data_IF_913992061113
#
_entry.id   IF_913992061113
#
_cell.length_a   1.000
_cell.length_b   1.000
_cell.length_c   1.000
_cell.angle_alpha   90.00
_cell.angle_beta   90.00
_cell.angle_gamma   90.00
#
_symmetry.space_group_name_H-M   'P 1'
#
loop_
_entity.id
_entity.type
_entity.pdbx_description
1 polymer ?
#
# COMPACT_ATOMS: atom_id res chain seq x y z
N UNK A 1 -24.83 6.37 15.69
CA UNK A 1 -24.54 5.50 14.78
C UNK A 1 -23.47 5.27 14.42
N UNK A 2 -23.12 3.95 14.94
CA UNK A 2 -21.33 3.63 14.83
C UNK A 2 -20.97 3.38 13.29
N UNK A 3 -19.90 4.18 12.33
CA UNK A 3 -19.67 4.58 11.55
C UNK A 3 -18.22 3.29 11.71
N UNK A 4 -17.96 2.63 10.50
CA UNK A 4 -16.69 2.08 10.29
C UNK A 4 -15.79 2.98 9.16
N UNK A 5 -14.82 3.43 9.26
CA UNK A 5 -13.89 4.68 8.85
C UNK A 5 -12.79 3.54 8.32
N UNK A 6 -12.32 3.73 7.45
CA UNK A 6 -11.03 3.11 7.00
C UNK A 6 -9.89 4.35 5.84
N UNK A 7 -8.89 3.98 6.36
CA UNK A 7 -7.82 4.86 5.65
C UNK A 7 -6.62 3.87 4.80
N UNK A 8 -6.66 3.76 3.98
CA UNK A 8 -6.40 2.81 2.71
C UNK A 8 -5.01 2.92 2.28
N UNK A 9 -4.77 4.64 1.81
CA UNK A 9 -3.56 4.90 1.09
C UNK A 9 -3.19 6.42 1.96
N UNK A 10 -1.78 6.30 1.73
CA UNK A 10 -1.26 7.67 2.23
C UNK A 10 0.43 8.12 1.34
N UNK A 11 -0.17 9.44 0.64
CA UNK A 11 1.19 9.88 0.16
C UNK A 11 1.55 11.24 1.00
N UNK A 12 2.80 11.18 1.49
CA UNK A 12 3.61 12.59 1.87
C UNK A 12 4.69 13.12 1.00
N UNK A 13 4.45 14.32 1.01
CA UNK A 13 5.55 15.29 -0.14
C UNK A 13 6.84 15.75 1.18
N UNK A 14 7.70 15.74 0.52
CA UNK A 14 8.94 16.39 0.86
C UNK A 14 8.42 17.79 1.60
N UNK A 15 7.49 18.46 1.75
CA UNK A 15 7.36 19.65 1.90
C UNK A 15 6.61 19.78 3.04
N UNK A 16 6.55 18.40 3.63
CA UNK A 16 5.57 17.89 4.90
C UNK A 16 4.17 18.02 4.63
N UNK A 17 3.84 18.26 3.81
CA UNK A 17 2.09 17.77 3.73
C UNK A 17 1.87 16.32 3.04
N UNK A 18 0.97 15.71 3.61
CA UNK A 18 0.15 14.31 3.55
C UNK A 18 -0.90 14.64 2.98
N UNK A 19 -1.14 13.33 2.07
CA UNK A 19 -2.54 13.28 1.66
C UNK A 19 -2.79 11.79 1.56
N UNK A 20 -4.10 11.44 2.92
CA UNK A 20 -4.43 9.66 2.89
C UNK A 20 -5.68 9.99 2.13
N UNK A 21 -6.59 8.83 1.83
CA UNK A 21 -7.40 8.33 1.38
C UNK A 21 -7.93 6.92 1.87
N UNK A 22 -9.51 6.80 1.47
CA UNK A 22 -9.49 5.76 1.81
C UNK A 22 -11.68 6.02 1.45
N UNK A 23 -12.00 5.34 2.56
CA UNK A 23 -13.69 4.75 2.44
C UNK A 23 -13.76 4.80 4.19
N UNK A 24 -15.77 4.89 4.27
CA UNK A 24 -16.38 5.01 5.40
C UNK A 24 -18.02 4.64 5.20
N UNK A 25 -18.73 3.98 5.80
CA UNK A 25 -20.07 3.64 6.16
C UNK A 25 -20.80 4.57 6.41
N UNK A 26 -21.82 4.91 6.17
CA UNK A 26 -22.98 5.57 6.67
C UNK A 26 -24.23 4.72 7.46
N UNK A 27 -23.68 4.69 8.38
CA UNK A 27 -24.47 3.38 9.08
C UNK A 27 -24.16 2.01 9.03
N UNK A 28 -25.13 1.35 9.92
CA UNK A 28 -24.63 -0.02 9.97
C UNK A 28 -24.77 -0.71 8.69
N UNK A 29 -25.59 -0.47 7.57
CA UNK A 29 -25.96 -1.15 6.43
C UNK A 29 -26.35 -0.02 5.60
N UNK A 30 -25.25 0.84 5.94
CA UNK A 30 -25.58 2.10 4.60
C UNK A 30 -24.48 2.14 3.46
N UNK A 31 -24.61 2.34 2.35
CA UNK A 31 -23.70 2.64 1.07
C UNK A 31 -21.99 3.12 1.82
N UNK A 32 -20.94 2.72 1.34
CA UNK A 32 -19.52 2.78 1.42
C UNK A 32 -19.54 4.51 0.12
N UNK A 33 -18.69 5.37 1.17
CA UNK A 33 -18.74 5.86 0.16
C UNK A 33 -17.15 6.47 0.63
N UNK A 34 -16.46 7.50 -0.42
CA UNK A 34 -14.83 7.78 -0.53
C UNK A 34 -14.58 9.40 0.52
N UNK A 35 -13.52 8.71 1.18
CA UNK A 35 -12.94 9.38 2.41
C UNK A 35 -11.71 9.90 1.83
N UNK A 36 -11.17 11.41 1.99
CA UNK A 36 -9.91 11.60 1.69
C UNK A 36 -9.86 12.65 2.88
N UNK A 37 -8.60 12.46 3.36
CA UNK A 37 -7.71 13.83 4.36
C UNK A 37 -6.58 14.32 3.71
N UNK A 38 -6.25 15.74 4.46
CA UNK A 38 -5.16 16.50 4.07
C UNK A 38 -4.66 16.44 5.53
N UNK A 39 -2.95 16.84 5.35
CA UNK A 39 -2.24 16.85 6.91
C UNK A 39 -2.01 18.30 6.84
N UNK A 40 -2.03 19.34 7.07
CA UNK A 40 -1.70 20.63 6.66
C UNK A 40 -0.12 21.20 7.50
N UNK A 41 -0.07 20.15 8.64
CA UNK A 41 1.71 20.29 9.30
C UNK A 41 1.49 20.56 10.79
N UNK A 42 -0.11 20.65 10.98
CA UNK A 42 0.02 20.67 12.54
C UNK A 42 -1.91 19.78 12.70
N UNK A 43 -2.48 19.59 11.95
CA UNK A 43 -3.69 18.59 11.70
C UNK A 43 -4.40 17.86 10.30
N UNK A 44 -5.00 17.26 10.39
CA UNK A 44 -5.59 16.37 9.51
C UNK A 44 -6.93 16.80 8.92
N UNK A 45 -7.16 17.51 7.90
CA UNK A 45 -8.74 18.06 7.73
C UNK A 45 -9.17 17.15 6.73
N UNK A 46 -10.48 17.01 6.90
CA UNK A 46 -11.34 16.38 6.00
C UNK A 46 -11.24 16.53 4.63
N UNK A 47 -11.44 16.66 3.20
CA UNK A 47 -11.42 16.66 2.18
C UNK A 47 -12.81 16.04 1.47
N UNK A 48 -13.79 17.39 0.67
CA UNK A 48 -14.79 16.54 0.21
C UNK A 48 -14.17 15.70 -1.31
N UNK A 49 -14.55 14.34 -1.04
CA UNK A 49 -14.36 13.70 -2.25
C UNK A 49 -15.48 13.29 -2.81
N UNK A 50 -15.60 13.15 -4.18
CA UNK A 50 -17.44 13.17 -4.42
C UNK A 50 -17.58 11.75 -4.79
N UNK A 51 -16.97 10.79 -4.89
CA UNK A 51 -17.82 9.80 -4.94
C UNK A 51 -18.45 9.50 -5.98
N UNK A 52 -19.29 8.40 -6.00
CA UNK A 52 -20.61 7.98 -6.99
C UNK A 52 -22.02 7.94 -5.79
N UNK A 53 -21.71 8.23 -4.67
CA UNK A 53 -22.77 8.36 -3.59
C UNK A 53 -23.07 7.32 -2.97
N UNK A 54 -22.74 6.27 -3.73
CA UNK A 54 -22.86 4.58 -2.94
C UNK A 54 -21.82 3.99 -3.63
N UNK A 55 -21.26 2.61 -2.96
CA UNK A 55 -20.49 1.96 -3.05
C UNK A 55 -19.14 2.06 -3.84
N UNK A 56 -18.81 2.94 -3.01
CA UNK A 56 -17.46 4.09 -3.40
C UNK A 56 -16.22 3.78 -2.50
N UNK A 57 -15.22 3.74 -2.68
CA UNK A 57 -14.08 3.54 -2.02
C UNK A 57 -12.44 3.82 -2.60
N UNK A 58 -11.76 4.62 -2.04
CA UNK A 58 -10.54 4.77 -2.62
C UNK A 58 -9.71 3.53 -2.16
N UNK A 59 -8.64 3.03 -2.89
CA UNK A 59 -7.85 2.09 -2.52
C UNK A 59 -6.15 2.65 -2.01
N UNK A 60 -6.31 3.49 -3.23
CA UNK A 60 -4.57 3.69 -2.76
C UNK A 60 -4.38 5.26 -3.77
N UNK A 61 -3.40 6.38 -3.22
CA UNK A 61 -3.24 7.46 -3.56
C UNK A 61 -1.21 7.85 -4.11
N UNK A 62 -1.42 8.23 -4.67
CA UNK A 62 0.12 9.16 -4.79
C UNK A 62 -0.06 10.61 -5.45
N UNK A 63 0.55 11.40 -5.05
CA UNK A 63 0.95 12.92 -5.25
C UNK A 63 2.09 13.10 -5.94
N UNK A 64 2.39 13.52 -6.95
CA UNK A 64 3.52 14.30 -8.16
C UNK A 64 3.57 15.25 -7.00
N UNK A 65 2.96 16.31 -6.42
CA UNK A 65 3.33 17.32 -6.28
C UNK A 65 1.72 17.87 -5.39
N UNK A 66 1.93 18.88 -4.23
CA UNK A 66 1.01 19.14 -3.77
C UNK A 66 -0.39 19.95 -4.11
N UNK A 67 -0.39 20.00 -5.63
CA UNK A 67 -1.47 20.25 -6.61
C UNK A 67 -1.81 19.39 -7.40
N UNK A 68 -1.16 18.09 -7.57
CA UNK A 68 -1.65 16.97 -8.23
C UNK A 68 -1.59 15.44 -7.54
N UNK A 69 -2.53 14.90 -7.20
CA UNK A 69 -3.26 13.77 -6.74
C UNK A 69 -3.75 12.76 -7.79
N UNK A 70 -3.90 11.27 -7.84
CA UNK A 70 -4.28 10.45 -8.36
C UNK A 70 -4.82 9.69 -7.51
N UNK A 71 -5.96 9.24 -6.61
CA UNK A 71 -6.41 8.17 -6.18
C UNK A 71 -7.11 7.24 -6.79
N UNK A 72 -6.84 5.93 -6.91
CA UNK A 72 -7.22 4.80 -7.38
C UNK A 72 -8.47 3.81 -6.53
N UNK A 73 -9.04 3.35 -7.03
CA UNK A 73 -10.67 2.62 -6.51
C UNK A 73 -11.76 2.61 -7.35
N UNK A 74 -12.96 2.82 -6.54
CA UNK A 74 -13.99 2.82 -7.29
C UNK A 74 -14.90 4.27 -6.50
N UNK A 75 -15.38 5.13 -7.57
CA UNK A 75 -14.36 5.83 -8.43
C UNK A 75 -12.85 5.94 -8.25
N UNK A 76 -11.89 6.10 -9.69
CA UNK A 76 -10.59 6.86 -9.24
C UNK A 76 -11.50 8.66 -9.58
N UNK A 77 -10.26 9.32 -8.82
CA UNK A 77 -10.71 10.41 -8.31
C UNK A 77 -8.81 11.60 -8.51
N UNK A 78 -8.91 12.61 -8.89
CA UNK A 78 -7.79 13.49 -8.92
C UNK A 78 -7.84 14.78 -8.18
N UNK A 79 -7.14 15.29 -7.61
CA UNK A 79 -6.45 16.27 -6.62
C UNK A 79 -6.04 17.22 -7.61
N UNK A 80 -6.48 18.58 -7.80
CA UNK A 80 -6.09 19.67 -9.10
C UNK A 80 -5.83 20.48 -7.71
N UNK A 81 -5.51 20.97 -6.75
CA UNK A 81 -4.37 21.59 -5.64
C UNK A 81 -6.18 22.31 -4.98
N UNK A 82 -7.30 22.29 -5.45
CA UNK A 82 -8.51 22.87 -5.06
C UNK A 82 -9.27 21.94 -4.32
N UNK A 83 -9.81 21.05 -5.35
CA UNK A 83 -10.50 19.89 -4.99
C UNK A 83 -10.46 18.96 -5.73
N UNK A 84 -11.14 17.58 -5.74
CA UNK A 84 -10.94 16.48 -5.29
C UNK A 84 -12.36 16.31 -7.11
N UNK A 85 -11.81 15.36 -8.15
CA UNK A 85 -12.81 15.15 -8.97
C UNK A 85 -12.63 13.63 -9.45
N UNK A 86 -14.19 13.19 -9.94
CA UNK A 86 -14.10 12.15 -10.51
C UNK A 86 -13.23 12.06 -11.63
N UNK A 87 -12.29 11.71 -12.15
CA UNK A 87 -12.29 11.24 -13.42
C UNK A 87 -12.51 9.72 -14.12
N UNK A 88 -11.89 9.28 -15.38
CA UNK A 88 -12.30 8.29 -16.11
C UNK A 88 -11.63 6.58 -15.01
N UNK A 89 -12.40 5.88 -15.07
CA UNK A 89 -12.13 4.76 -14.47
C UNK A 89 -10.74 3.77 -15.94
N UNK A 90 -9.92 3.26 -15.29
CA UNK A 90 -9.09 2.26 -16.13
C UNK A 90 -10.14 1.44 -16.69
N UNK A 91 -9.64 0.69 -17.76
CA UNK A 91 -10.19 0.39 -18.96
C UNK A 91 -10.65 -1.43 -18.31
N UNK A 92 -9.57 -1.44 -17.46
CA UNK A 92 -9.63 -3.31 -16.90
C UNK A 92 -10.26 -3.27 -15.45
N UNK A 93 -11.34 -2.19 -15.52
CA UNK A 93 -11.72 -2.13 -13.67
C UNK A 93 -11.08 -1.20 -12.75
N UNK A 94 -11.35 -1.37 -11.83
CA UNK A 94 -10.60 -0.41 -10.71
C UNK A 94 -9.29 -0.94 -9.91
N UNK A 95 -8.51 -0.48 -9.93
CA UNK A 95 -6.76 -0.64 -9.53
C UNK A 95 -6.72 -0.32 -8.43
N UNK A 96 -5.43 -1.17 -7.69
CA UNK A 96 -5.25 -1.18 -6.15
C UNK A 96 -4.27 -0.42 -5.45
N UNK A 97 -3.46 -0.30 -6.45
CA UNK A 97 -2.34 0.64 -6.31
C UNK A 97 -1.83 1.64 -7.10
N UNK A 98 -1.13 2.75 -6.95
CA UNK A 98 -1.10 4.12 -7.78
C UNK A 98 0.65 4.61 -7.68
N UNK A 99 1.33 4.92 -8.58
CA UNK A 99 3.04 6.02 -8.13
C UNK A 99 2.60 6.68 -9.08
N UNK A 100 2.66 8.03 -8.86
CA UNK A 100 2.84 9.73 -10.06
C UNK A 100 4.13 9.80 -9.93
N UNK A 101 5.56 9.49 -10.97
CA UNK A 101 6.36 10.31 -10.58
C UNK A 101 6.59 11.72 -11.08
N UNK A 102 5.48 12.03 -11.56
CA UNK A 102 5.07 13.51 -12.16
C UNK A 102 3.58 13.74 -12.50
N UNK A 103 3.35 15.05 -12.22
CA UNK A 103 1.91 15.75 -12.55
C UNK A 103 1.50 14.73 -14.36
N UNK A 104 0.11 13.98 -14.29
CA UNK A 104 -0.27 13.51 -15.71
C UNK A 104 0.64 12.44 -15.90
N UNK A 105 1.58 11.35 -15.17
CA UNK A 105 2.02 10.67 -15.43
C UNK A 105 2.26 9.36 -13.98
N UNK A 106 1.23 8.53 -14.03
CA UNK A 106 1.11 7.58 -13.18
C UNK A 106 0.71 6.37 -13.73
N UNK A 107 1.16 4.97 -13.04
CA UNK A 107 1.23 3.62 -13.16
C UNK A 107 0.52 3.20 -11.96
N UNK A 108 -0.71 2.87 -12.82
CA UNK A 108 -1.63 1.68 -11.57
C UNK A 108 -1.18 -0.01 -11.59
N UNK A 109 -1.88 -0.42 -10.65
CA UNK A 109 -1.82 -2.05 -10.70
C UNK A 109 -3.10 -2.72 -10.13
N UNK A 110 -3.42 -3.73 -9.90
CA UNK A 110 -4.37 -4.69 -9.77
C UNK A 110 -5.21 -4.91 -10.44
N UNK A 111 -6.67 -5.56 -9.98
CA UNK A 111 -7.23 -5.17 -8.74
C UNK A 111 -6.43 -6.28 -7.68
N UNK A 112 -6.45 -6.01 -6.22
CA UNK A 112 -6.01 -7.39 -5.34
C UNK A 112 -7.09 -8.00 -5.25
N UNK A 113 -6.14 -9.44 -5.41
CA UNK A 113 -7.26 -10.60 -5.55
C UNK A 113 -7.59 -11.16 -6.93
N UNK A 114 -7.78 -10.41 -7.85
CA UNK A 114 -8.13 -10.29 -9.49
C UNK A 114 -7.14 -11.78 -9.73
N UNK A 115 -8.12 -12.66 -10.65
CA UNK A 115 -7.41 -13.69 -11.33
C UNK A 115 -6.07 -13.38 -12.40
N UNK A 116 -6.16 -12.08 -12.71
CA UNK A 116 -5.75 -11.29 -14.02
C UNK A 116 -4.77 -10.46 -13.80
N UNK A 117 -2.85 -10.01 -13.90
CA UNK A 117 -2.55 -8.86 -13.37
C UNK A 117 -3.00 -8.07 -14.50
N UNK A 118 -3.38 -6.67 -13.48
CA UNK A 118 -3.72 -5.53 -14.70
C UNK A 118 -2.87 -4.42 -14.30
N UNK A 119 -2.45 -3.69 -15.09
CA UNK A 119 -1.76 -2.55 -15.39
C UNK A 119 -2.20 -1.23 -16.12
N UNK A 120 -2.36 -0.08 -15.92
CA UNK A 120 -3.00 1.18 -16.48
C UNK A 120 -1.70 2.13 -16.64
N UNK A 121 -1.68 3.33 -17.57
CA UNK A 121 -1.28 4.47 -17.42
C UNK A 121 -1.80 5.67 -17.35
N UNK A 122 -1.54 6.21 -16.58
CA UNK A 122 -2.92 7.93 -16.55
C UNK A 122 -2.06 8.75 -17.38
N UNK A 123 -2.06 9.59 -18.27
CA UNK A 123 -1.56 10.45 -18.68
C UNK A 123 -2.14 11.79 -18.46
N UNK A 124 -2.96 11.98 -17.23
CA UNK A 124 -3.07 13.50 -17.23
C UNK A 124 -4.36 13.59 -17.45
N UNK A 125 -5.45 12.88 -18.43
CA UNK A 125 -6.77 12.75 -19.15
C UNK A 125 -7.26 11.63 -19.03
N UNK A 126 -6.81 10.81 -19.45
CA UNK A 126 -7.31 9.21 -19.80
C UNK A 126 -6.06 8.18 -19.73
N UNK A 127 -6.73 6.71 -19.24
CA UNK A 127 -6.13 5.69 -18.61
C UNK A 127 -5.82 5.08 -20.55
N UNK A 128 -4.27 4.47 -20.47
CA UNK A 128 -4.16 3.34 -21.32
C UNK A 128 -4.24 2.32 -20.92
N UNK A 129 -4.63 1.00 -21.17
CA UNK A 129 -4.32 -0.21 -20.38
C UNK A 129 -2.83 -0.45 -21.13
N UNK A 130 -2.56 -1.10 -20.18
CA UNK A 130 -0.60 -2.22 -20.48
C UNK A 130 -0.88 -3.46 -20.65
N UNK A 131 -0.14 -4.03 -21.13
CA UNK A 131 -0.02 -5.66 -21.32
C UNK A 131 1.32 -5.94 -20.16
N UNK A 132 0.34 -6.27 -19.14
CA UNK A 132 1.16 -7.66 -17.96
C UNK A 132 1.68 -9.20 -18.21
N UNK A 133 2.40 -9.16 -18.29
CA UNK A 133 3.50 -10.70 -18.73
C UNK A 133 2.60 -11.82 -17.43
N UNK A 134 2.90 -13.14 -18.50
CA UNK A 134 2.66 -14.17 -17.58
C UNK A 134 3.87 -15.23 -16.62
N UNK A 135 3.96 -15.31 -16.25
CA UNK A 135 4.99 -16.31 -15.88
C UNK A 135 4.69 -17.93 -16.59
N UNK A 136 5.80 -18.77 -17.26
CA UNK A 136 4.88 -19.65 -17.83
C UNK A 136 5.71 -21.07 -17.46
N UNK A 137 5.09 -21.75 -16.38
CA UNK A 137 3.05 -22.79 -16.62
C UNK A 137 2.73 -21.13 -16.05
N UNK A 138 1.37 -20.75 -16.75
CA UNK A 138 0.81 -19.51 -16.27
C UNK A 138 0.00 -20.21 -14.90
N UNK A 139 0.31 -19.61 -13.92
CA UNK A 139 -0.44 -19.77 -12.35
C UNK A 139 -2.08 -19.55 -12.54
N UNK A 140 -2.68 -19.89 -11.99
CA UNK A 140 -4.19 -20.36 -11.70
C UNK A 140 -4.65 -18.89 -10.98
N UNK A 141 -4.11 -17.94 -10.06
CA UNK A 141 -4.10 -16.69 -9.56
C UNK A 141 -2.73 -16.10 -9.40
N UNK A 142 -2.96 -14.55 -10.70
CA UNK A 142 -1.75 -13.90 -10.64
C UNK A 142 -2.52 -12.46 -10.19
N UNK A 143 -1.94 -11.59 -9.30
CA UNK A 143 -1.81 -10.35 -8.56
C UNK A 143 -0.87 -9.72 -8.54
N UNK A 144 -0.80 -8.20 -8.98
CA UNK A 144 -0.18 -7.00 -8.86
C UNK A 144 -0.98 -6.49 -7.61
N UNK A 145 -0.25 -6.33 -6.42
CA UNK A 145 -0.53 -5.40 -5.12
C UNK A 145 -0.23 -4.25 -4.53
N UNK A 146 1.22 -4.13 -5.64
CA UNK A 146 2.02 -2.34 -5.52
C UNK A 146 2.51 -2.19 -6.06
N UNK A 147 2.70 -0.71 -6.58
CA UNK A 147 3.42 -0.32 -7.43
C UNK A 147 4.02 1.17 -6.75
N UNK A 148 5.38 1.21 -7.60
CA UNK A 148 6.51 2.34 -6.91
C UNK A 148 7.09 2.72 -8.20
N UNK A 149 7.31 3.87 -8.50
CA UNK A 149 7.66 4.60 -9.94
C UNK A 149 8.89 5.42 -9.24
N UNK A 150 10.12 5.47 -9.98
CA UNK A 150 11.39 6.50 -10.07
C UNK A 150 10.81 7.38 -11.44
N UNK A 151 10.18 6.76 -12.44
CA UNK A 151 10.73 7.96 -13.26
C UNK A 151 9.53 7.26 -14.09
N UNK A 152 8.76 8.25 -15.43
CA UNK A 152 7.93 7.58 -16.92
C UNK A 152 8.40 6.15 -17.08
N UNK A 153 9.64 6.48 -16.60
CA UNK A 153 10.44 4.82 -17.73
C UNK A 153 10.92 3.75 -16.69
N UNK A 154 10.53 3.91 -15.12
CA UNK A 154 10.92 2.92 -14.30
C UNK A 154 9.66 2.30 -13.48
N UNK A 155 9.30 1.69 -13.21
CA UNK A 155 8.63 1.31 -12.05
C UNK A 155 9.01 -0.08 -11.97
N UNK A 156 8.77 -0.07 -10.46
CA UNK A 156 8.74 -1.75 -9.92
C UNK A 156 6.97 -1.97 -9.52
N UNK A 157 6.71 -2.99 -10.20
CA UNK A 157 5.61 -3.83 -9.38
C UNK A 157 5.26 -5.35 -8.93
N UNK A 158 4.83 -5.34 -7.87
CA UNK A 158 4.86 -6.80 -6.72
C UNK A 158 3.57 -6.95 -6.36
N UNK A 159 4.31 -8.50 -5.91
CA UNK A 159 2.63 -9.28 -6.21
C UNK A 159 2.85 -10.46 -5.45
N UNK A 160 1.94 -11.47 -6.08
CA UNK A 160 2.00 -13.08 -5.87
C UNK A 160 1.48 -14.06 -6.89
N UNK A 161 2.31 -15.20 -7.36
CA UNK A 161 1.84 -15.78 -8.37
C UNK A 161 1.38 -17.18 -7.57
N UNK A 162 -0.17 -17.71 -7.83
CA UNK A 162 -0.31 -18.99 -6.80
C UNK A 162 -0.49 -19.99 -8.00
N UNK A 163 -0.01 -21.34 -7.18
CA UNK A 163 -0.22 -22.59 -7.98
C UNK A 163 -1.36 -23.35 -7.13
N UNK A 164 -2.06 -23.77 -7.52
CA UNK A 164 -3.21 -24.97 -6.45
C UNK A 164 -4.45 -24.45 -6.22
N UNK A 165 -5.25 -25.42 -5.36
CA UNK A 165 -6.51 -24.69 -5.48
C UNK A 165 -6.73 -24.28 -3.65
N UNK A 166 -7.60 -23.01 -3.97
CA UNK A 166 -7.47 -22.04 -2.85
C UNK A 166 -8.06 -22.52 -1.29
N UNK A 167 -8.79 -23.61 -1.47
CA UNK A 167 -9.14 -24.69 -0.61
C UNK A 167 -7.94 -24.73 0.83
N UNK A 168 -8.06 -24.18 1.62
CA UNK A 168 -7.07 -24.25 2.52
C UNK A 168 -7.81 -25.44 3.87
N UNK A 169 -6.76 -26.02 4.21
CA UNK A 169 -5.33 -26.43 4.39
C UNK A 169 -4.66 -27.20 3.08
N UNK A 170 -4.44 -26.94 1.97
CA UNK A 170 -3.59 -27.66 1.28
C UNK A 170 -1.79 -28.07 1.26
N UNK A 171 -1.34 -28.87 1.39
CA UNK A 171 -0.10 -29.41 0.97
C UNK A 171 0.53 -28.78 -0.31
N UNK A 172 -0.63 -28.87 -1.32
CA UNK A 172 -0.31 -28.37 -2.56
C UNK A 172 -0.25 -26.72 -2.95
N UNK A 173 -1.16 -25.76 -2.38
CA UNK A 173 -0.74 -24.65 -2.32
C UNK A 173 0.36 -23.94 -2.26
N UNK A 174 0.94 -23.27 -3.15
CA UNK A 174 2.09 -22.44 -3.42
C UNK A 174 2.14 -21.39 -3.64
N UNK A 175 2.23 -20.23 -3.42
CA UNK A 175 2.34 -18.75 -4.16
C UNK A 175 3.96 -18.57 -3.44
N UNK A 176 4.35 -17.95 -5.25
CA UNK A 176 5.48 -17.46 -5.31
C UNK A 176 5.71 -15.93 -5.27
N UNK A 177 6.32 -15.14 -4.98
CA UNK A 177 6.64 -13.95 -5.09
C UNK A 177 6.49 -13.39 -6.64
N UNK A 178 5.90 -12.11 -6.85
CA UNK A 178 5.77 -11.63 -8.55
C UNK A 178 6.38 -10.89 -8.60
N UNK A 179 7.80 -9.96 -9.14
CA UNK A 179 7.72 -8.95 -9.53
C UNK A 179 7.94 -8.77 -11.23
N UNK A 180 7.74 -7.52 -11.47
CA UNK A 180 7.68 -6.59 -12.82
C UNK A 180 8.09 -5.39 -12.38
N UNK A 181 8.94 -5.28 -13.74
CA UNK A 181 9.92 -4.10 -14.33
C UNK A 181 9.06 -3.09 -15.69
N UNK A 182 8.45 -2.31 -15.27
CA UNK A 182 8.32 -1.00 -16.73
C UNK A 182 9.87 -0.61 -16.89
N UNK A 183 10.07 -0.35 -18.18
CA UNK A 183 10.99 0.36 -18.56
C UNK A 183 10.96 1.49 -19.31
N UNK A 184 9.51 1.39 -19.72
CA UNK A 184 9.03 3.29 -20.38
C UNK A 184 8.43 2.22 -21.71
N UNK A 185 8.31 1.26 -21.75
CA UNK A 185 7.44 0.52 -23.04
C UNK A 185 6.65 -0.83 -22.70
N UNK A 186 7.29 -1.45 -22.03
CA UNK A 186 6.49 -2.92 -21.53
C UNK A 186 7.14 -3.32 -20.25
N UNK A 187 6.35 -3.70 -19.42
CA UNK A 187 5.74 -4.79 -18.23
C UNK A 187 7.27 -5.70 -18.99
N UNK A 188 8.05 -6.38 -17.28
CA UNK A 188 8.72 -8.08 -17.58
C UNK A 188 8.81 -8.25 -16.69
N UNK A 189 9.07 -9.59 -16.29
CA UNK A 189 8.81 -10.43 -15.08
C UNK A 189 10.77 -10.23 -14.74
N UNK A 190 10.67 -9.81 -13.27
CA UNK A 190 12.28 -9.71 -12.88
C UNK A 190 12.27 -11.54 -11.22
N UNK A 191 12.85 -12.21 -12.33
CA UNK A 191 12.93 -13.09 -11.36
C UNK A 191 13.16 -12.50 -9.69
N UNK A 192 12.26 -13.20 -8.56
CA UNK A 192 12.59 -12.42 -7.12
C UNK A 192 12.78 -14.22 -6.20
N UNK A 193 13.27 -14.11 -5.10
CA UNK A 193 13.27 -15.12 -4.65
C UNK A 193 12.19 -15.49 -3.86
N UNK A 194 11.52 -16.78 -3.55
CA UNK A 194 10.55 -17.09 -3.44
C UNK A 194 11.10 -18.04 -1.80
N UNK A 195 11.34 -17.44 -0.49
CA UNK A 195 12.46 -18.57 0.82
C UNK A 195 12.03 -18.89 1.13
N UNK A 196 10.39 -19.16 0.94
CA UNK A 196 8.97 -20.38 1.62
C UNK A 196 8.23 -20.37 0.43
N UNK A 197 7.43 -21.64 1.31
CA UNK A 197 5.87 -21.86 0.36
C UNK A 197 4.84 -20.42 0.60
N UNK A 198 4.17 -20.62 -0.22
CA UNK A 198 3.25 -19.25 0.27
C UNK A 198 3.97 -18.06 0.54
N UNK A 199 5.04 -17.38 -0.18
CA UNK A 199 5.68 -16.33 0.08
C UNK A 199 4.72 -15.49 -1.21
N UNK A 200 4.63 -13.83 -0.33
CA UNK A 200 3.70 -12.66 -1.32
C UNK A 200 4.33 -11.96 -0.88
N UNK A 201 4.08 -10.64 -2.03
CA UNK A 201 4.63 -9.15 -1.87
C UNK A 201 3.45 -8.05 -1.82
N UNK A 202 3.28 -7.72 -0.96
CA UNK A 202 2.24 -6.39 -0.68
C UNK A 202 2.58 -5.15 -0.84
N UNK A 203 4.09 -4.78 -0.51
CA UNK A 203 4.22 -3.13 -0.63
C UNK A 203 5.42 -3.06 -1.24
N UNK A 204 5.70 -2.27 -2.20
CA UNK A 204 7.22 -1.76 -2.68
C UNK A 204 7.28 -0.67 -2.58
N UNK A 205 8.77 0.06 -2.39
CA UNK A 205 9.39 1.18 -2.57
C UNK A 205 10.17 1.62 -3.36
N UNK A 206 10.91 2.49 -4.42
CA UNK A 206 11.58 2.20 -4.75
C UNK A 206 12.18 3.43 -4.89
N UNK A 207 13.52 3.94 -3.93
CA UNK A 207 14.09 5.34 -4.09
C UNK A 207 14.85 5.94 -5.10
N UNK A 208 15.23 4.82 -5.60
CA UNK A 208 15.83 4.72 -7.08
C UNK A 208 15.68 3.61 -7.64
N UNK A 209 16.10 3.90 -9.26
CA UNK A 209 16.11 2.48 -9.91
C UNK A 209 17.04 1.06 -9.85
N UNK A 210 17.95 1.56 -8.88
CA UNK A 210 19.21 0.80 -8.91
C UNK A 210 18.77 0.21 -7.01
N UNK A 211 17.66 0.74 -6.29
CA UNK A 211 17.12 0.55 -5.14
C UNK A 211 15.80 0.18 -5.18
N UNK A 212 15.32 -1.17 -4.93
CA UNK A 212 13.93 -0.75 -4.38
C UNK A 212 13.81 -2.15 -3.67
N UNK A 213 13.15 -1.79 -2.29
CA UNK A 213 12.47 -2.82 -0.94
C UNK A 213 11.34 -3.26 -1.52
N UNK A 214 11.04 -4.53 -1.62
CA UNK A 214 9.31 -5.19 -1.36
C UNK A 214 9.10 -5.92 0.08
N UNK A 215 7.73 -5.72 0.47
CA UNK A 215 7.72 -6.69 1.83
C UNK A 215 6.25 -6.77 1.47
N UNK A 216 6.49 -7.89 2.34
CA UNK A 216 5.36 -8.74 2.27
C UNK A 216 4.90 -10.01 4.02
N UNK A 217 4.83 -11.04 3.16
CA UNK A 217 5.10 -12.22 4.28
C UNK A 217 5.46 -13.94 3.83
N UNK A 218 6.06 -14.69 4.06
CA UNK A 218 6.79 -15.80 3.96
C UNK A 218 5.92 -16.67 4.79
N UNK A 219 6.24 -18.08 4.38
CA UNK A 219 5.68 -19.52 5.04
C UNK A 219 4.24 -19.64 5.20
N UNK A 220 3.15 -18.95 4.13
CA UNK A 220 1.71 -18.72 4.41
C UNK A 220 1.42 -17.74 5.78
N UNK A 221 2.39 -16.55 5.87
CA UNK A 221 2.24 -15.80 7.20
C UNK A 221 2.30 -15.78 8.10
N UNK A 222 3.41 -16.89 7.85
CA UNK A 222 4.33 -16.87 9.64
C UNK A 222 5.42 -16.04 9.94
N UNK A 223 6.12 -15.82 9.07
CA UNK A 223 6.81 -14.33 9.24
C UNK A 223 6.58 -13.15 8.09
N UNK A 224 7.35 -11.77 8.49
CA UNK A 224 7.29 -11.35 7.74
C UNK A 224 8.48 -11.00 6.52
N UNK A 225 8.64 -11.20 5.34
CA UNK A 225 9.34 -10.77 4.08
C UNK A 225 9.85 -9.32 3.78
N UNK A 226 11.03 -9.02 3.73
CA UNK A 226 11.36 -8.05 3.05
C UNK A 226 12.37 -8.60 2.49
N UNK A 227 12.27 -7.87 0.91
CA UNK A 227 13.35 -8.45 -0.68
C UNK A 227 14.13 -6.64 -0.65
N UNK A 228 15.42 -7.20 -1.32
CA UNK A 228 15.81 -5.46 -1.83
C UNK A 228 16.44 -5.95 -3.12
N UNK A 229 16.17 -4.78 -4.17
CA UNK A 229 16.79 -4.96 -5.54
C UNK A 229 17.86 -3.56 -5.52
N UNK A 230 18.82 -4.46 -5.85
CA UNK A 230 20.10 -3.67 -6.01
C UNK A 230 20.51 -3.41 -7.69
N UNK A 231 19.51 -3.34 -8.31
CA UNK A 231 19.72 -2.86 -9.54
C UNK A 231 20.07 -4.04 -10.81
N UNK A 232 19.65 -5.20 -10.17
CA UNK A 232 20.58 -6.12 -11.15
C UNK A 232 19.50 -7.66 -10.42
N UNK A 233 19.10 -7.69 -8.99
CA UNK A 233 18.24 -8.94 -8.72
C UNK A 233 18.39 -8.22 -7.84
N UNK A 234 16.88 -9.30 -7.35
CA UNK A 234 16.54 -9.32 -5.77
C UNK A 234 16.83 -10.31 -5.10
N UNK A 235 17.07 -9.68 -3.68
CA UNK A 235 17.79 -10.49 -2.40
C UNK A 235 16.88 -10.26 -0.98
N UNK A 236 16.78 -11.98 -0.63
CA UNK A 236 15.90 -11.57 0.90
C UNK A 236 16.89 -11.09 1.98
N UNK A 237 16.23 -10.35 2.24
CA UNK A 237 16.85 -9.36 3.66
C UNK A 237 16.18 -10.07 4.60
N UNK A 238 17.26 -9.99 6.36
CA UNK A 238 16.49 -10.79 7.36
C UNK A 238 15.39 -9.54 8.16
N UNK A 239 14.09 -10.03 8.00
CA UNK A 239 13.30 -9.60 9.32
C UNK A 239 13.37 -9.67 10.47
N UNK A 240 13.07 -8.75 11.50
CA UNK A 240 13.37 -9.44 13.04
C UNK A 240 11.96 -10.18 13.34
N UNK A 241 11.79 -11.65 13.64
CA UNK A 241 10.82 -12.27 13.98
C UNK A 241 9.95 -11.82 14.99
N UNK A 242 8.70 -11.51 14.85
CA UNK A 242 7.64 -11.09 15.92
C UNK A 242 6.96 -12.12 16.75
N UNK A 243 6.90 -12.91 18.12
CA UNK A 243 5.73 -13.91 18.39
C UNK A 243 6.51 -15.00 17.66
N UNK A 244 5.38 -16.09 18.44
CA UNK A 244 6.04 -17.66 17.87
C UNK A 244 4.61 -18.39 17.69
N UNK A 245 3.40 -17.36 17.27
CA UNK A 245 2.07 -17.78 17.71
C UNK A 245 1.45 -16.90 16.16
N UNK A 246 1.20 -17.23 15.40
CA UNK A 246 0.14 -16.64 14.63
C UNK A 246 0.60 -15.90 13.15
N UNK A 247 -0.56 -14.98 12.13
CA UNK A 247 -0.27 -14.13 11.09
C UNK A 247 0.38 -13.05 11.24
N UNK A 248 1.59 -13.06 10.62
CA UNK A 248 2.44 -11.63 10.58
C UNK A 248 2.69 -11.27 9.25
N UNK A 249 2.06 -10.55 8.49
CA UNK A 249 2.74 -9.75 7.24
C UNK A 249 3.28 -7.99 7.21
N UNK A 250 4.10 -7.52 6.65
CA UNK A 250 3.88 -6.54 5.78
C UNK A 250 3.35 -5.77 4.65
N UNK A 251 1.83 -5.17 5.19
CA UNK A 251 1.32 -4.83 3.97
C UNK A 251 1.90 -3.52 3.27
N UNK A 252 2.72 -2.41 3.83
CA UNK A 252 3.07 -1.11 2.87
C UNK A 252 4.98 -1.42 3.28
N UNK A 253 5.75 -0.36 2.76
CA UNK A 253 6.64 -0.21 2.92
C UNK A 253 6.93 1.44 1.76
N UNK A 254 7.87 2.49 2.97
CA UNK A 254 8.30 3.68 2.25
C UNK A 254 9.53 3.77 2.57
N UNK A 255 10.36 4.14 1.36
CA UNK A 255 11.95 4.46 1.54
C UNK A 255 12.10 6.19 0.47
N UNK A 256 12.81 6.87 2.06
CA UNK A 256 12.74 7.91 1.98
C UNK A 256 14.32 8.15 1.44
N UNK A 257 15.29 7.38 1.86
CA UNK A 257 16.53 6.75 1.01
C UNK A 257 16.84 5.28 0.80
N UNK A 258 17.74 4.81 0.03
CA UNK A 258 18.31 3.41 0.02
C UNK A 258 18.64 2.70 1.48
N UNK A 259 18.96 4.24 2.54
CA UNK A 259 19.38 3.33 3.47
C UNK A 259 18.22 3.59 4.86
N UNK A 260 17.04 4.40 4.39
CA UNK A 260 16.04 4.31 5.63
C UNK A 260 14.76 4.11 4.52
N UNK A 261 14.08 3.51 5.63
CA UNK A 261 13.11 2.63 4.90
C UNK A 261 11.92 2.17 6.11
N UNK A 262 10.84 2.49 5.97
CA UNK A 262 9.75 2.21 6.94
C UNK A 262 8.98 1.16 6.16
N UNK A 263 8.73 -0.09 6.96
CA UNK A 263 7.34 -0.80 6.23
C UNK A 263 6.56 -1.21 7.91
N UNK A 264 4.95 -1.10 7.40
CA UNK A 264 4.22 -1.39 8.64
C UNK A 264 3.14 -2.43 7.80
N UNK A 265 2.91 -2.85 9.12
CA UNK A 265 1.99 -4.27 8.97
C UNK A 265 1.23 -4.74 9.71
N UNK A 266 0.52 -6.19 10.42
CA UNK A 266 0.22 -6.71 11.30
C UNK A 266 0.82 -8.19 11.35
N UNK A 267 0.68 -8.74 13.02
CA UNK A 267 1.20 -9.50 14.06
C UNK A 267 -0.13 -9.88 14.61
N UNK A 268 0.56 -11.10 15.42
CA UNK A 268 -0.88 -11.81 16.36
C UNK A 268 -2.09 -12.02 15.41
N UNK A 269 -2.42 -12.77 14.25
CA UNK A 269 -3.25 -13.13 13.91
C UNK A 269 -3.98 -11.96 12.54
N UNK A 270 -3.00 -10.70 12.58
CA UNK A 270 -3.75 -9.76 12.25
C UNK A 270 -4.75 -9.04 13.00
N UNK A 271 -4.07 -8.78 14.22
CA UNK A 271 -4.73 -7.62 14.89
C UNK A 271 -4.04 -6.88 15.71
N UNK A 272 -2.79 -6.98 15.68
CA UNK A 272 -1.77 -6.00 16.42
C UNK A 272 -1.33 -5.30 14.85
N UNK A 273 -0.51 -4.32 15.33
CA UNK A 273 0.09 -3.47 14.45
C UNK A 273 1.52 -3.50 14.77
N UNK A 274 2.12 -3.41 13.14
CA UNK A 274 3.77 -3.69 13.75
C UNK A 274 4.37 -2.52 12.46
N UNK A 275 5.38 -1.91 13.46
CA UNK A 275 6.42 -0.91 11.85
C UNK A 275 7.98 -1.61 12.03
N UNK A 276 8.61 -1.91 10.89
CA UNK A 276 9.84 -1.86 10.91
C UNK A 276 10.64 -1.38 10.13
N UNK A 277 11.82 -0.83 11.56
CA UNK A 277 12.30 0.65 10.48
C UNK A 277 13.76 -0.42 9.31
N UNK A 278 14.19 -0.32 8.38
CA UNK A 278 15.87 -0.20 7.93
C UNK A 278 16.53 0.61 8.23
N UNK A 279 17.88 0.84 8.53
CA UNK A 279 18.62 1.59 9.15
C UNK A 279 19.80 1.49 8.34
N UNK A 280 19.94 1.05 7.13
CA UNK A 280 20.93 0.87 5.39
C UNK A 280 21.60 -0.53 6.21
N UNK A 281 21.56 -1.23 7.16
CA UNK A 281 22.10 -2.46 7.95
C UNK A 281 21.33 -3.92 8.12
N UNK A 282 20.20 -2.96 9.02
CA UNK A 282 19.32 -4.10 9.46
C UNK A 282 17.70 -3.86 9.56
N UNK A 283 16.85 -5.10 9.71
CA UNK A 283 15.43 -3.79 10.39
C UNK A 283 15.48 -4.15 11.56
N UNK A 284 14.95 -3.36 12.36
CA UNK A 284 14.65 -3.44 13.73
C UNK A 284 13.05 -2.71 13.61
N UNK A 285 12.27 -3.85 15.11
CA UNK A 285 11.09 -3.46 15.29
C UNK A 285 10.63 -2.00 15.98
N UNK A 286 9.93 -1.03 15.65
CA UNK A 286 9.36 0.26 16.27
C UNK A 286 7.98 -0.05 16.47
N UNK A 287 7.60 -0.10 17.87
CA UNK A 287 5.99 -0.53 18.34
C UNK A 287 5.47 0.97 17.73
N UNK A 288 3.64 0.89 16.95
CA UNK A 288 3.57 1.52 17.23
C UNK A 288 2.29 1.39 18.59
N UNK A 289 2.03 3.40 19.08
CA UNK A 289 1.10 3.24 19.86
C UNK A 289 -0.38 2.19 19.63
N UNK A 290 -0.94 1.68 20.71
CA UNK A 290 -2.29 1.65 20.61
C UNK A 290 -3.23 2.79 21.03
N UNK A 291 -4.19 2.84 20.12
CA UNK A 291 -5.57 3.73 20.36
C UNK A 291 -6.07 3.78 21.52
N UNK A 292 -6.65 3.97 22.50
CA UNK A 292 -7.74 3.90 23.96
C UNK A 292 -9.12 3.30 23.17
N UNK A 293 -9.33 1.81 23.78
CA UNK A 293 -9.98 1.21 22.75
C UNK A 293 -11.17 1.43 24.06
N UNK A 294 -12.59 0.28 23.77
CA UNK A 294 -14.00 0.43 24.46
C UNK A 294 -13.37 -0.38 25.74
N UNK A 295 -13.61 0.03 27.06
CA UNK A 295 -13.55 -1.12 28.35
C UNK A 295 -13.56 -2.47 27.61
N UNK A 296 -13.00 -3.15 28.12
CA UNK A 296 -12.86 -4.77 27.73
C UNK A 296 -12.42 -5.61 25.92
N UNK A 297 -12.38 -4.14 25.42
CA UNK A 297 -12.14 -4.54 24.14
C UNK A 297 -10.88 -4.94 23.86
N UNK A 298 -10.23 -6.02 22.92
CA UNK A 298 -8.61 -6.31 22.44
C UNK A 298 -8.94 -5.08 21.51
N UNK A 299 -7.37 -4.45 22.15
CA UNK A 299 -6.63 -2.84 20.76
C UNK A 299 -6.45 -3.73 19.39
N UNK A 300 -7.47 -3.14 18.77
CA UNK A 300 -7.04 -3.60 17.01
C UNK A 300 -6.74 -2.46 16.09
N UNK A 301 -5.31 -2.55 15.94
CA UNK A 301 -4.55 -1.67 15.09
C UNK A 301 -3.99 -2.05 13.78
N UNK A 302 -4.89 -1.90 12.69
CA UNK A 302 -4.50 -2.13 11.64
C UNK A 302 -4.06 -1.36 9.96
N UNK A 303 -2.37 -1.23 10.59
CA UNK A 303 -1.85 0.05 9.32
C UNK A 303 -1.94 -0.62 8.07
N UNK A 304 -2.58 -0.12 6.76
CA UNK A 304 -2.60 -0.24 5.73
C UNK A 304 -1.47 0.67 5.07
N UNK A 305 -0.97 1.43 5.30
CA UNK A 305 0.20 2.65 3.98
C UNK A 305 1.10 2.96 4.92
N UNK A 306 1.47 3.24 4.61
CA UNK A 306 2.95 4.37 4.88
C UNK A 306 3.86 5.20 4.12
N UNK A 307 3.96 6.82 4.64
CA UNK A 307 4.82 7.29 3.30
C UNK A 307 5.82 8.43 4.62
N UNK A 308 7.30 8.07 3.94
CA UNK A 308 8.25 8.75 4.21
C UNK A 308 8.19 10.25 3.73
N UNK A 309 7.73 11.46 4.16
CA UNK A 309 8.87 12.39 3.17
C UNK A 309 10.09 12.46 3.36
N UNK A 310 10.32 12.16 5.06
CA UNK A 310 12.01 11.90 5.11
C UNK A 310 12.32 10.82 6.34
N UNK A 311 13.73 10.72 6.44
CA UNK A 311 14.16 9.66 7.41
C UNK A 311 13.25 10.09 8.67
N UNK A 312 12.89 11.60 9.29
CA UNK A 312 12.31 11.69 10.44
C UNK A 312 10.98 11.98 10.37
N UNK A 313 10.35 11.89 9.06
CA UNK A 313 8.92 12.10 9.06
C UNK A 313 8.11 10.78 7.91
N UNK A 314 7.78 9.81 8.81
CA UNK A 314 6.83 8.61 8.14
C UNK A 314 5.58 9.08 8.88
N UNK A 315 4.50 8.83 7.78
CA UNK A 315 3.21 8.86 8.29
C UNK A 315 2.55 7.29 7.70
N UNK A 316 1.83 6.31 8.85
CA UNK A 316 0.84 5.30 9.01
C UNK A 316 -0.06 5.80 8.92
N UNK A 317 -0.98 5.25 7.79
CA UNK A 317 -2.71 5.34 8.60
C UNK A 317 -3.62 3.83 7.99
N UNK A 318 -4.39 3.55 8.66
CA UNK A 318 -5.19 2.36 8.89
C UNK A 318 -6.24 2.38 9.15
N UNK A 319 -7.04 1.83 10.24
CA UNK A 319 -7.78 1.50 10.94
C UNK A 319 -7.75 0.97 12.53
N UNK A 320 -8.29 1.60 13.20
CA UNK A 320 -8.37 1.03 15.03
C UNK A 320 -9.69 1.27 15.48
N UNK A 321 -10.01 -0.51 15.51
CA UNK A 321 -11.64 -0.52 16.34
C UNK A 321 -12.70 0.43 15.53
N UNK A 322 -12.24 0.19 14.18
CA UNK A 322 -13.18 0.67 13.35
C UNK A 322 -13.49 2.30 13.05
N UNK A 323 -12.21 2.77 13.47
CA UNK A 323 -12.33 4.34 13.61
C UNK A 323 -10.98 4.40 12.67
N UNK A 324 -10.55 5.95 11.57
CA UNK A 324 -9.41 5.93 11.11
C UNK A 324 -7.75 5.97 12.15
N UNK A 325 -7.64 5.63 11.54
CA UNK A 325 -5.98 5.27 12.24
C UNK A 325 -4.77 6.36 11.88
N UNK A 326 -3.84 7.31 11.97
CA UNK A 326 -3.14 8.07 11.62
C UNK A 326 -2.12 8.26 12.89
N UNK A 327 -0.83 7.94 12.38
CA UNK A 327 0.40 7.89 13.40
C UNK A 327 1.43 8.17 12.94
N UNK A 328 2.25 9.42 13.40
CA UNK A 328 3.26 9.73 13.06
C UNK A 328 4.70 9.72 13.45
N UNK A 329 5.59 8.94 12.43
CA UNK A 329 7.15 8.97 12.96
C UNK A 329 7.88 9.72 13.26
N UNK A 330 8.75 10.39 14.10
CA UNK A 330 9.59 11.75 14.01
C UNK A 330 10.92 11.71 14.41
N UNK A 331 11.68 10.53 13.76
CA UNK A 331 12.88 9.95 13.72
C UNK A 331 13.20 8.99 15.07
N UNK A 332 12.34 9.55 16.18
CA UNK A 332 12.77 8.59 17.21
C UNK A 332 11.59 7.75 17.72
N UNK A 333 10.37 7.82 17.30
CA UNK A 333 9.21 7.27 18.24
C UNK A 333 7.73 7.80 17.06
N UNK A 334 6.55 6.64 17.41
CA UNK A 334 4.97 7.16 16.32
C UNK A 334 4.67 7.67 17.66
N UNK A 335 3.70 8.83 17.14
CA UNK A 335 2.33 9.44 17.57
C UNK A 335 1.38 9.04 17.37
N UNK A 336 0.20 8.90 18.03
CA UNK A 336 -0.72 9.10 17.15
C UNK A 336 -0.95 10.39 17.31
N UNK A 337 -2.01 10.66 15.79
CA UNK A 337 -2.68 11.80 15.33
C UNK A 337 -4.01 11.88 15.49
N UNK A 338 -4.99 12.29 15.55
CA UNK A 338 -6.08 12.79 15.78
C UNK A 338 -6.82 12.61 14.22
N UNK A 339 -7.47 12.45 13.46
CA UNK A 339 -8.38 12.23 12.50
C UNK A 339 -9.72 12.65 13.05
N UNK A 340 -10.04 13.62 11.95
CA UNK A 340 -11.33 13.95 11.72
C UNK A 340 -12.57 12.68 11.51
N UNK A 341 -13.60 12.86 12.16
CA UNK A 341 -14.45 12.02 11.38
C UNK A 341 -15.29 12.86 10.14
N UNK A 342 -15.91 11.88 9.42
CA UNK A 342 -16.18 12.38 8.15
C UNK A 342 -17.54 12.83 8.25
N UNK A 343 -17.55 13.83 7.74
CA UNK A 343 -18.84 14.88 8.10
C UNK A 343 -20.17 14.39 7.59
#
# INVERSE_FOLDING_TARGET
VKRADFLTGVTCLPTGTCVAVGWYYYGATGPSLTLAMRWNGGAWLAEPAPGHGHDSQLDDVSCATAASCLAVGTPAEAWTGTRWSIVPGPPDGPMGSVSCPAPGSCQAVGPPGGNRPVAARWNGRTWGAERVPRPTPVPQNLTLAAVSCVTARFCMAVGDASRGAKAMPSPAYRDATLTERWNGSRWRIIPAPSPARASRLRGVSCPSPTVCVAVGSSAGGARTLAERWNGVRWTVQHTPGIGRIGYSALTAVSCATAANCMAVGTYNAGISGIAEHWDGSRWTIRRLPVPPGPPGGEPLVLPASVSCASAAACVTVGSSQGATMAERWNGAAWTIQRTPDPA
#
